data_IF_476939116792
#
_entry.id   IF_476939116792
#
_cell.length_a   1.000
_cell.length_b   1.000
_cell.length_c   1.000
_cell.angle_alpha   90.00
_cell.angle_beta   90.00
_cell.angle_gamma   90.00
#
_symmetry.space_group_name_H-M   'P 1'
#
loop_
_entity.id
_entity.type
_entity.pdbx_description
1 polymer ?
#
# COMPACT_ATOMS: atom_id res chain seq x y z
N UNK A 1 -9.86 -12.12 25.66
CA UNK A 1 -8.77 -11.94 26.68
C UNK A 1 -8.90 -10.12 26.76
N UNK A 2 -9.26 -9.75 27.79
CA UNK A 2 -9.19 -8.20 28.07
C UNK A 2 -7.22 -8.22 27.86
N UNK A 3 -7.27 -6.72 27.74
CA UNK A 3 -6.25 -5.56 27.72
C UNK A 3 -6.17 -4.32 28.09
N UNK A 4 -5.25 -3.93 29.01
CA UNK A 4 -5.21 -2.63 29.07
C UNK A 4 -3.95 -1.81 29.03
N UNK A 5 -3.42 -0.37 28.68
CA UNK A 5 -2.45 -0.29 28.33
C UNK A 5 -2.20 0.98 29.80
N UNK A 6 -1.04 0.69 30.01
CA UNK A 6 -0.52 1.89 30.76
C UNK A 6 0.26 3.23 30.16
N UNK A 7 0.17 4.59 30.33
CA UNK A 7 0.67 5.48 30.06
C UNK A 7 0.38 6.50 30.95
N UNK A 8 1.64 7.38 31.11
CA UNK A 8 0.75 8.87 31.59
C UNK A 8 0.93 9.97 30.53
N UNK A 9 0.53 9.94 29.30
CA UNK A 9 0.34 10.42 27.83
C UNK A 9 -0.45 9.85 27.12
N UNK A 10 -1.54 10.02 27.07
CA UNK A 10 -2.29 9.30 25.55
C UNK A 10 -2.20 10.17 24.53
N UNK A 11 -1.10 9.89 23.85
CA UNK A 11 -1.31 11.21 22.54
C UNK A 11 -2.12 10.67 21.38
N UNK A 12 -2.74 11.28 20.08
CA UNK A 12 -3.71 10.99 19.11
C UNK A 12 -2.41 9.68 18.39
N UNK A 13 -0.57 10.06 17.92
CA UNK A 13 0.29 8.54 17.55
C UNK A 13 -0.12 7.74 18.91
N UNK A 14 0.16 7.50 19.63
CA UNK A 14 -0.27 6.24 20.34
C UNK A 14 -1.38 5.83 20.43
N UNK A 15 -2.67 6.30 20.04
CA UNK A 15 -3.80 5.61 20.38
C UNK A 15 -4.08 5.16 18.59
N UNK A 16 -3.49 5.81 17.86
CA UNK A 16 -3.38 5.48 15.99
C UNK A 16 -2.70 3.68 16.15
N UNK A 17 -1.59 4.07 17.18
CA UNK A 17 -0.29 2.84 16.65
C UNK A 17 -1.08 1.88 17.69
N UNK A 18 -1.65 1.98 19.29
CA UNK A 18 -2.48 1.13 19.29
C UNK A 18 -3.53 0.78 18.80
N UNK A 19 -4.26 1.45 18.23
CA UNK A 19 -5.54 0.89 17.47
C UNK A 19 -5.04 0.17 15.89
N UNK A 20 -3.56 0.11 15.55
CA UNK A 20 -3.19 -0.84 14.34
C UNK A 20 -2.83 -1.95 14.69
N UNK A 21 -1.92 -1.49 16.17
CA UNK A 21 -1.47 -3.08 16.49
C UNK A 21 -2.01 -3.76 17.46
N UNK A 22 -2.90 -3.24 18.04
CA UNK A 22 -3.85 -3.96 18.86
C UNK A 22 -5.36 -3.58 18.79
N UNK A 23 -6.15 -4.23 19.50
CA UNK A 23 -7.70 -4.44 19.19
C UNK A 23 -8.27 -2.93 19.92
N UNK A 24 -9.05 -2.30 18.99
CA UNK A 24 -9.48 -0.93 19.35
C UNK A 24 -10.00 -0.83 20.69
N UNK A 25 -10.32 -1.92 21.39
CA UNK A 25 -10.96 -2.40 22.99
C UNK A 25 -10.23 -2.63 24.30
N UNK A 26 -8.68 -1.92 24.11
CA UNK A 26 -8.20 -2.15 25.13
C UNK A 26 -8.34 -0.92 25.73
N UNK A 27 -8.31 -1.12 26.96
CA UNK A 27 -8.35 0.09 28.21
C UNK A 27 -7.55 0.53 28.46
N UNK A 28 -7.70 2.07 28.84
CA UNK A 28 -6.26 2.74 28.47
C UNK A 28 -6.71 2.96 30.48
N UNK A 29 -5.10 3.24 30.90
CA UNK A 29 -5.29 3.98 32.65
C UNK A 29 -4.07 4.50 32.54
N UNK A 30 -4.19 5.70 33.45
CA UNK A 30 -2.80 6.33 34.07
C UNK A 30 -2.69 6.27 35.52
N UNK A 31 -3.58 5.51 36.02
CA UNK A 31 -3.12 4.55 37.90
C UNK A 31 -2.63 3.43 37.66
N UNK A 32 -1.76 3.48 38.10
CA UNK A 32 -0.57 2.48 38.14
C UNK A 32 -1.76 1.34 39.38
N UNK A 33 -2.55 1.67 39.77
CA UNK A 33 -3.04 0.25 40.83
C UNK A 33 -4.01 -0.02 40.27
N UNK A 34 -4.85 0.13 38.85
CA UNK A 34 -5.67 -0.02 38.13
C UNK A 34 -5.03 -0.90 37.06
N UNK A 35 -3.63 -0.85 36.61
CA UNK A 35 -2.72 -1.75 35.85
C UNK A 35 -2.68 -2.78 36.85
N UNK A 36 -1.57 -2.86 37.72
CA UNK A 36 -1.73 -4.01 38.54
C UNK A 36 -2.70 -4.67 38.90
N UNK A 37 -4.18 -4.55 39.51
CA UNK A 37 -4.82 -5.04 39.54
C UNK A 37 -5.60 -5.84 38.31
N UNK A 38 -5.43 -5.37 37.31
CA UNK A 38 -6.38 -5.52 35.89
C UNK A 38 -5.57 -7.06 35.97
N UNK A 39 -6.77 -8.19 35.55
CA UNK A 39 -6.56 -9.74 34.84
C UNK A 39 -6.71 -9.32 33.95
N UNK A 40 -5.37 -9.81 32.72
CA UNK A 40 -5.46 -10.05 31.32
C UNK A 40 -3.85 -9.44 30.95
N UNK A 41 -3.90 -9.33 29.77
CA UNK A 41 -2.45 -8.78 29.12
C UNK A 41 -2.69 -6.94 29.06
N UNK A 42 -1.32 -7.02 29.73
CA UNK A 42 -0.95 -5.64 30.78
C UNK A 42 0.41 -5.52 29.54
N UNK A 43 0.23 -3.76 28.85
CA UNK A 43 1.42 -3.16 28.16
C UNK A 43 1.10 -2.17 28.78
N UNK A 44 2.67 -2.06 29.54
CA UNK A 44 3.21 -0.61 30.36
C UNK A 44 4.10 0.40 28.97
N UNK A 45 3.27 1.42 28.56
CA UNK A 45 4.34 2.26 27.90
C UNK A 45 4.52 3.50 28.82
N UNK A 46 5.77 3.64 29.58
CA UNK A 46 6.33 4.39 30.51
C UNK A 46 7.76 4.14 30.67
N UNK A 47 8.25 5.14 31.74
CA UNK A 47 9.63 5.17 31.61
C UNK A 47 10.26 3.74 32.07
N UNK A 48 9.26 3.53 33.34
CA UNK A 48 9.75 2.19 34.62
C UNK A 48 8.66 1.05 34.59
N UNK A 49 9.51 -0.41 34.45
CA UNK A 49 8.39 -1.30 34.64
C UNK A 49 7.34 -0.83 36.21
N UNK A 50 6.20 -1.59 36.30
CA UNK A 50 5.47 -1.05 37.40
C UNK A 50 4.74 -2.62 37.40
N UNK A 51 4.74 -3.82 37.08
CA UNK A 51 4.22 -5.02 37.65
C UNK A 51 5.00 -5.99 36.74
N UNK A 52 5.52 -7.34 37.07
CA UNK A 52 6.67 -8.29 36.97
C UNK A 52 5.86 -9.09 35.70
N UNK A 53 4.59 -9.39 35.19
CA UNK A 53 3.45 -10.02 34.30
C UNK A 53 3.94 -8.85 33.22
N UNK A 54 4.09 -7.64 32.85
CA UNK A 54 3.83 -6.58 32.15
C UNK A 54 4.35 -7.23 30.70
N UNK A 55 3.92 -6.71 29.27
CA UNK A 55 5.32 -6.26 28.26
C UNK A 55 5.73 -4.84 28.29
N UNK A 56 6.90 -4.26 29.03
CA UNK A 56 7.31 -2.96 29.19
C UNK A 56 7.74 -2.48 27.79
N UNK A 57 7.64 -1.15 27.26
CA UNK A 57 8.18 -1.05 26.67
C UNK A 57 8.49 0.71 26.66
N UNK A 58 9.70 1.02 27.32
CA UNK A 58 10.20 2.18 27.38
C UNK A 58 9.95 2.99 26.01
N UNK A 59 9.55 4.39 26.17
CA UNK A 59 9.36 5.28 25.36
C UNK A 59 10.37 6.06 24.83
N UNK A 60 10.52 5.67 23.71
CA UNK A 60 11.38 6.60 22.38
C UNK A 60 11.38 7.85 22.30
N UNK A 61 9.94 8.45 22.65
CA UNK A 61 9.88 9.68 22.65
C UNK A 61 8.76 10.33 21.17
N UNK A 62 8.90 9.39 20.03
CA UNK A 62 8.61 9.46 18.83
C UNK A 62 6.95 10.18 18.92
N UNK A 63 5.73 8.70 19.26
CA UNK A 63 4.98 8.61 19.82
C UNK A 63 4.32 9.53 20.91
N UNK A 64 5.15 10.35 21.47
CA UNK A 64 4.53 11.87 22.46
C UNK A 64 4.77 13.04 21.81
N UNK A 65 5.57 13.38 20.75
CA UNK A 65 5.69 14.52 20.05
C UNK A 65 4.74 14.68 18.98
N UNK A 66 4.02 16.51 19.25
CA UNK A 66 3.22 16.96 18.19
C UNK A 66 3.50 17.47 17.21
N UNK A 67 4.99 17.36 16.89
CA UNK A 67 5.25 18.21 15.59
C UNK A 67 6.32 16.69 14.87
N UNK A 68 5.77 16.96 13.35
CA UNK A 68 7.32 16.25 12.48
C UNK A 68 8.80 16.84 12.60
N UNK A 69 9.48 16.15 12.76
CA UNK A 69 11.04 16.42 13.11
C UNK A 69 11.76 15.08 12.34
N UNK A 70 12.98 15.23 11.92
CA UNK A 70 13.61 14.50 11.54
C UNK A 70 14.28 13.71 12.61
N UNK A 71 14.16 12.34 12.79
CA UNK A 71 14.80 11.06 13.53
C UNK A 71 16.13 10.79 13.70
N UNK A 72 17.04 10.85 14.22
CA UNK A 72 18.36 10.09 14.17
C UNK A 72 17.87 8.62 14.49
N UNK A 73 17.86 7.98 13.32
CA UNK A 73 17.83 6.73 13.10
C UNK A 73 18.90 5.28 13.04
N UNK A 74 19.32 4.56 14.01
CA UNK A 74 20.38 4.00 14.11
C UNK A 74 19.29 2.24 14.07
N UNK A 75 20.03 1.54 13.05
CA UNK A 75 18.96 -0.01 13.12
C UNK A 75 20.57 -0.89 13.34
N UNK A 76 19.55 -1.81 14.33
CA UNK A 76 20.70 -2.76 15.26
C UNK A 76 19.59 -3.89 15.13
N UNK A 77 20.48 -5.45 15.35
CA UNK A 77 20.01 -6.59 15.28
C UNK A 77 19.03 -6.63 16.43
N UNK A 78 17.57 -7.22 16.37
CA UNK A 78 17.28 -8.09 18.19
C UNK A 78 16.56 -9.24 17.36
N UNK A 79 17.55 -10.12 17.82
CA UNK A 79 17.37 -11.90 17.13
C UNK A 79 16.81 -12.23 16.04
N UNK A 80 17.98 -11.22 15.11
CA UNK A 80 17.57 -11.86 13.41
C UNK A 80 16.71 -10.65 12.69
N UNK A 81 16.28 -9.87 13.55
CA UNK A 81 15.10 -9.13 13.20
C UNK A 81 15.79 -7.61 13.52
N UNK A 82 16.05 -6.58 12.30
CA UNK A 82 16.21 -5.20 12.29
C UNK A 82 15.52 -4.38 13.41
N UNK A 83 16.11 -3.85 13.85
CA UNK A 83 15.27 -2.75 15.21
C UNK A 83 15.72 -1.81 15.26
N UNK A 84 14.96 -0.51 15.75
CA UNK A 84 15.73 0.99 15.44
C UNK A 84 14.30 1.58 16.46
N UNK A 85 15.11 2.77 17.01
CA UNK A 85 14.44 3.55 18.09
C UNK A 85 14.97 2.68 19.53
N UNK A 86 16.23 2.23 19.85
CA UNK A 86 16.84 1.39 20.46
C UNK A 86 16.35 2.09 21.84
N UNK A 87 15.84 1.50 22.98
CA UNK A 87 16.30 2.08 24.52
C UNK A 87 16.84 1.15 25.36
N UNK A 88 16.81 1.39 26.72
CA UNK A 88 17.67 1.21 27.54
C UNK A 88 17.04 0.00 28.40
N UNK A 89 16.01 -0.38 27.92
CA UNK A 89 15.02 -1.74 28.45
C UNK A 89 15.55 -2.63 28.63
N UNK A 90 15.39 -4.19 29.59
CA UNK A 90 16.03 -4.94 29.78
C UNK A 90 15.58 -6.41 28.85
N UNK A 91 14.03 -6.02 28.88
CA UNK A 91 12.85 -7.00 27.76
C UNK A 91 13.07 -6.50 26.99
N UNK A 92 12.48 -5.84 26.34
CA UNK A 92 12.09 -5.00 24.51
C UNK A 92 13.45 -4.54 24.62
N UNK A 93 14.30 -4.58 23.58
CA UNK A 93 15.43 -3.29 23.62
C UNK A 93 15.33 -2.18 22.60
N UNK A 94 14.19 -2.03 22.38
CA UNK A 94 13.28 -0.60 21.59
C UNK A 94 11.74 -0.57 22.06
N UNK A 95 11.79 0.70 21.44
CA UNK A 95 10.25 1.62 21.18
C UNK A 95 9.79 0.28 19.94
N UNK A 96 9.33 -0.34 20.21
CA UNK A 96 8.39 -1.33 18.89
C UNK A 96 7.12 -0.12 18.30
N UNK A 97 6.96 0.36 19.32
CA UNK A 97 5.47 1.36 19.24
C UNK A 97 5.85 1.99 18.05
N UNK A 98 6.70 2.97 18.66
CA UNK A 98 7.36 4.57 18.12
C UNK A 98 8.01 4.16 16.55
N UNK A 99 8.21 2.27 16.42
CA UNK A 99 8.74 1.97 15.37
C UNK A 99 7.94 1.53 13.90
N UNK A 100 6.81 0.52 14.52
CA UNK A 100 5.86 0.63 13.82
C UNK A 100 5.36 1.78 13.02
N UNK A 101 4.99 2.95 14.16
CA UNK A 101 4.55 3.83 13.70
C UNK A 101 5.20 4.64 12.79
N UNK A 102 5.94 4.53 13.09
CA UNK A 102 6.82 5.09 11.79
C UNK A 102 7.10 4.84 10.40
N UNK A 103 7.22 3.40 10.34
CA UNK A 103 6.80 2.68 8.81
C UNK A 103 5.66 2.63 8.61
N UNK A 104 4.64 2.48 9.41
CA UNK A 104 3.28 2.51 9.02
C UNK A 104 2.71 3.79 8.52
N UNK A 105 3.00 5.17 9.08
CA UNK A 105 2.62 6.09 8.69
C UNK A 105 3.78 7.00 7.46
N UNK A 106 4.65 5.95 6.54
CA UNK A 106 5.94 6.48 5.89
C UNK A 106 6.08 7.76 6.47
N UNK A 107 6.65 7.73 8.05
CA UNK A 107 6.58 9.29 8.70
C UNK A 107 8.09 10.05 7.82
N UNK A 108 8.95 9.06 6.95
CA UNK A 108 9.95 9.80 6.27
C UNK A 108 9.39 10.77 4.79
N UNK A 109 8.56 10.46 4.64
CA UNK A 109 7.63 10.92 3.65
C UNK A 109 6.95 12.57 3.72
N UNK A 110 6.86 12.88 5.23
CA UNK A 110 6.43 13.82 5.65
C UNK A 110 7.84 15.04 5.81
N UNK A 111 9.15 14.43 6.07
CA UNK A 111 10.64 14.83 6.04
C UNK A 111 10.55 15.56 4.83
N UNK A 112 11.59 16.68 4.76
CA UNK A 112 11.97 17.43 3.73
C UNK A 112 12.49 16.55 2.44
N UNK A 113 12.17 16.13 1.56
CA UNK A 113 12.77 14.71 0.72
C UNK A 113 12.53 15.65 -0.94
N UNK A 114 13.80 14.89 -1.88
CA UNK A 114 13.43 15.17 -3.28
C UNK A 114 12.86 14.43 -3.87
N UNK A 115 11.65 14.64 -4.32
CA UNK A 115 11.28 13.88 -5.02
C UNK A 115 11.07 13.62 -6.48
N UNK A 116 10.79 12.22 -6.98
CA UNK A 116 11.30 12.05 -8.26
C UNK A 116 10.54 13.03 -9.11
N UNK A 117 10.42 12.92 -10.47
CA UNK A 117 9.76 13.62 -11.54
C UNK A 117 8.30 13.74 -11.68
N UNK A 118 7.70 13.02 -10.91
CA UNK A 118 6.17 12.95 -9.83
C UNK A 118 5.75 13.45 -8.70
N UNK A 119 7.21 14.10 -8.09
CA UNK A 119 6.87 14.24 -6.56
C UNK A 119 7.05 13.09 -5.88
N UNK A 120 7.26 12.12 -6.10
CA UNK A 120 6.87 10.78 -4.84
C UNK A 120 8.31 10.47 -4.23
N UNK A 121 8.07 10.10 -2.98
CA UNK A 121 9.63 10.09 -1.92
C UNK A 121 9.60 8.54 -2.58
N UNK A 122 11.21 8.48 -2.93
CA UNK A 122 12.11 7.53 -3.71
C UNK A 122 12.25 6.45 -2.78
N UNK A 123 11.74 5.21 -2.90
CA UNK A 123 12.41 4.20 -2.06
C UNK A 123 13.44 3.99 -1.57
N UNK A 124 14.47 4.13 -1.92
CA UNK A 124 15.90 4.02 -1.70
C UNK A 124 16.49 4.92 -1.04
N UNK A 125 15.66 5.97 -0.37
CA UNK A 125 15.70 6.62 0.35
C UNK A 125 15.28 6.03 1.63
N UNK A 126 14.45 5.24 2.13
CA UNK A 126 13.27 4.87 3.28
C UNK A 126 14.57 4.31 3.70
N UNK A 127 14.21 3.90 5.05
CA UNK A 127 14.96 3.11 6.03
C UNK A 127 14.70 1.75 5.89
N UNK A 128 13.83 1.12 5.16
CA UNK A 128 13.58 -0.34 5.14
C UNK A 128 14.38 -0.45 3.69
N UNK A 129 14.64 0.20 2.35
CA UNK A 129 15.37 0.09 1.69
C UNK A 129 17.12 0.13 2.19
N UNK A 130 17.41 1.10 2.57
CA UNK A 130 18.93 1.26 3.45
C UNK A 130 19.54 0.38 4.44
N UNK A 131 18.60 -0.25 4.87
CA UNK A 131 18.85 -1.63 6.27
C UNK A 131 18.75 -2.78 5.65
N UNK A 132 17.77 -2.64 4.06
CA UNK A 132 17.53 -4.36 3.56
C UNK A 132 16.59 -5.19 4.12
N UNK A 133 15.48 -4.38 4.69
CA UNK A 133 14.48 -4.99 5.03
C UNK A 133 12.96 -4.83 4.67
N UNK A 134 13.26 -3.81 3.45
CA UNK A 134 12.33 -3.80 2.46
C UNK A 134 10.59 -4.58 1.60
N UNK A 135 11.88 -6.16 1.59
CA UNK A 135 10.64 -7.35 1.14
C UNK A 135 10.01 -7.90 2.66
N UNK A 136 10.35 -7.26 3.89
CA UNK A 136 10.08 -7.90 5.10
C UNK A 136 9.07 -7.54 5.62
N UNK A 137 8.13 -8.43 6.41
CA UNK A 137 7.22 -7.82 7.07
C UNK A 137 7.59 -7.78 8.44
N UNK A 138 8.20 -6.86 8.59
CA UNK A 138 9.18 -6.60 9.79
C UNK A 138 8.26 -6.47 10.95
N UNK A 139 7.33 -5.17 10.91
CA UNK A 139 6.22 -5.35 12.57
C UNK A 139 5.49 -6.45 12.59
N UNK A 140 5.29 -7.63 11.58
CA UNK A 140 4.62 -9.08 11.58
C UNK A 140 5.40 -9.43 12.37
N UNK A 141 6.62 -9.83 11.87
CA UNK A 141 7.53 -10.20 12.49
C UNK A 141 8.00 -9.73 13.99
N UNK A 142 7.98 -8.29 14.85
CA UNK A 142 7.93 -8.39 15.72
C UNK A 142 7.01 -8.66 16.96
N UNK A 143 5.65 -8.37 16.17
CA UNK A 143 4.47 -9.15 16.58
C UNK A 143 4.12 -10.40 17.34
N UNK A 144 5.12 -10.90 16.25
CA UNK A 144 5.16 -12.70 16.45
C UNK A 144 5.41 -12.65 17.40
N UNK A 145 7.26 -12.56 17.20
CA UNK A 145 8.27 -12.59 18.84
C UNK A 145 7.66 -12.30 20.31
N UNK A 146 7.06 -11.22 19.73
CA UNK A 146 6.42 -10.39 21.06
C UNK A 146 5.20 -11.15 21.95
N UNK A 147 4.82 -11.75 20.48
CA UNK A 147 3.54 -12.54 21.22
C UNK A 147 3.56 -13.97 21.89
N UNK A 148 4.80 -14.17 21.54
CA UNK A 148 5.22 -15.74 22.07
C UNK A 148 5.78 -14.95 23.37
N UNK A 149 6.56 -14.87 23.77
CA UNK A 149 7.24 -13.91 25.11
C UNK A 149 6.48 -13.51 26.15
N UNK A 150 5.16 -12.79 25.69
CA UNK A 150 4.53 -11.91 26.49
C UNK A 150 2.95 -11.93 26.26
N UNK A 151 2.70 -13.25 25.96
CA UNK A 151 1.39 -13.93 25.98
C UNK A 151 0.17 -13.20 25.01
N UNK A 152 1.09 -12.11 24.57
CA UNK A 152 -0.06 -10.88 24.23
C UNK A 152 -1.76 -11.98 23.17
N UNK A 153 -2.40 -11.53 23.60
CA UNK A 153 -3.85 -12.08 23.27
C UNK A 153 -3.44 -12.36 21.85
N UNK A 154 -3.94 -13.65 21.16
CA UNK A 154 -3.72 -14.32 20.16
C UNK A 154 -3.95 -13.23 18.71
N UNK A 155 -3.19 -12.59 17.93
CA UNK A 155 -4.03 -12.07 17.28
C UNK A 155 -4.27 -13.22 16.34
N UNK A 156 -5.85 -12.84 16.16
CA UNK A 156 -6.64 -13.24 15.14
C UNK A 156 -6.31 -12.31 13.94
N UNK A 157 -4.72 -12.77 13.50
CA UNK A 157 -4.04 -12.02 11.92
C UNK A 157 -5.79 -12.99 11.17
N UNK A 158 -6.50 -11.74 10.58
CA UNK A 158 -7.29 -12.06 9.36
C UNK A 158 -6.35 -13.41 8.44
N UNK A 159 -7.36 -14.45 8.53
CA UNK A 159 -6.91 -15.83 7.20
C UNK A 159 -6.50 -14.47 6.05
N UNK A 160 -5.35 -15.58 5.60
CA UNK A 160 -4.44 -15.17 4.57
C UNK A 160 -6.05 -14.87 3.49
N UNK A 161 -5.97 -13.45 2.50
CA UNK A 161 -6.91 -13.21 1.83
C UNK A 161 -6.08 -12.85 0.40
N UNK A 162 -6.06 -13.32 -0.92
CA UNK A 162 -5.25 -12.60 -1.94
C UNK A 162 -6.75 -12.25 -2.67
N UNK A 163 -6.44 -10.70 -3.29
CA UNK A 163 -7.67 -9.96 -4.37
C UNK A 163 -6.50 -9.58 -5.16
N UNK A 164 -6.50 -10.19 -6.44
CA UNK A 164 -5.77 -9.51 -7.34
C UNK A 164 -6.51 -7.80 -7.82
N UNK A 165 -5.59 -6.92 -8.25
CA UNK A 165 -5.81 -5.96 -8.81
C UNK A 165 -5.56 -5.46 -10.04
N UNK A 166 -6.21 -4.76 -11.12
CA UNK A 166 -5.39 -4.60 -12.27
C UNK A 166 -5.68 -3.35 -12.48
N UNK A 167 -4.77 -2.15 -13.05
CA UNK A 167 -4.92 -0.93 -13.73
C UNK A 167 -4.57 -1.12 -14.95
N UNK A 168 -5.53 -0.48 -15.59
CA UNK A 168 -6.13 -1.21 -16.99
C UNK A 168 -5.26 0.42 -17.81
N UNK A 169 -3.77 0.51 -17.72
CA UNK A 169 -3.42 1.94 -18.38
C UNK A 169 -3.39 1.75 -20.19
N UNK A 170 -3.56 0.86 -20.23
CA UNK A 170 -3.65 0.94 -22.33
C UNK A 170 -4.49 -0.84 -21.90
N UNK A 171 -5.83 0.02 -22.63
CA UNK A 171 -6.79 -1.48 -23.23
C UNK A 171 -6.30 -2.65 -23.99
N UNK A 172 -5.35 -1.63 -25.48
CA UNK A 172 -5.31 -2.41 -26.32
C UNK A 172 -4.01 -1.87 -26.91
N UNK A 173 -3.11 -2.57 -27.64
CA UNK A 173 -1.62 -2.06 -28.13
C UNK A 173 -1.91 -1.37 -29.06
N UNK A 174 -2.93 -2.21 -30.06
CA UNK A 174 -3.03 -1.76 -31.40
C UNK A 174 -4.70 -1.19 -32.28
N UNK A 175 -5.20 -2.30 -31.47
CA UNK A 175 -6.64 -2.15 -31.98
C UNK A 175 -7.52 -0.90 -31.29
N UNK A 176 -8.37 -0.63 -31.78
CA UNK A 176 -9.34 0.84 -31.33
C UNK A 176 -8.53 1.72 -31.21
N UNK A 177 -7.50 2.22 -31.52
CA UNK A 177 -6.57 3.55 -31.63
C UNK A 177 -6.88 3.62 -33.04
N UNK A 178 -6.73 5.29 -33.24
CA UNK A 178 -6.91 6.15 -34.13
C UNK A 178 -5.95 5.68 -35.06
N UNK A 179 -6.62 5.44 -36.37
CA UNK A 179 -6.07 5.52 -38.14
C UNK A 179 -4.15 6.40 -37.28
N UNK A 180 -4.43 7.92 -37.26
CA UNK A 180 -3.50 8.87 -37.22
C UNK A 180 -2.19 7.96 -36.20
N UNK A 181 -2.55 7.19 -35.06
CA UNK A 181 -1.97 6.90 -33.94
C UNK A 181 -1.22 5.52 -34.83
N UNK A 182 -2.04 4.69 -35.23
CA UNK A 182 -1.44 3.36 -35.76
C UNK A 182 -0.21 3.59 -36.67
N UNK A 183 -0.66 4.54 -37.30
CA UNK A 183 0.33 5.37 -38.77
C UNK A 183 1.31 6.07 -37.73
N UNK A 184 1.70 6.63 -36.66
CA UNK A 184 2.41 7.36 -36.18
C UNK A 184 3.70 6.22 -35.29
N UNK A 185 2.83 4.93 -34.89
CA UNK A 185 3.53 3.79 -34.19
C UNK A 185 4.59 3.38 -35.30
N UNK A 186 3.69 3.11 -36.57
CA UNK A 186 4.51 2.35 -37.77
C UNK A 186 5.53 3.25 -37.87
N UNK A 187 5.51 4.60 -38.57
CA UNK A 187 6.60 5.32 -38.17
C UNK A 187 7.48 5.36 -37.49
N UNK A 188 7.30 5.52 -35.91
CA UNK A 188 8.31 5.60 -35.23
C UNK A 188 8.47 4.17 -35.11
N UNK A 189 7.99 3.04 -35.24
CA UNK A 189 8.39 1.62 -35.22
C UNK A 189 9.66 1.47 -36.20
N UNK A 190 9.24 1.62 -37.55
CA UNK A 190 10.21 1.83 -38.77
C UNK A 190 11.19 2.40 -37.94
N UNK A 191 11.64 3.73 -37.89
CA UNK A 191 12.76 4.37 -37.54
C UNK A 191 13.11 3.74 -36.20
N UNK A 192 12.81 2.91 -35.44
CA UNK A 192 13.47 2.60 -34.33
C UNK A 192 14.20 1.15 -34.86
N UNK A 193 13.77 0.35 -36.50
CA UNK A 193 14.01 -0.68 -37.05
C UNK A 193 14.01 -1.86 -36.16
N UNK A 194 12.46 -1.50 -35.52
CA UNK A 194 11.77 -2.53 -34.29
C UNK A 194 10.77 -3.91 -35.61
N UNK A 195 11.39 -4.39 -36.26
CA UNK A 195 10.80 -5.34 -37.58
C UNK A 195 9.66 -6.05 -36.61
N UNK A 196 10.55 -6.78 -35.57
CA UNK A 196 9.15 -7.55 -34.69
C UNK A 196 7.92 -6.56 -34.50
N UNK A 197 7.82 -5.47 -33.52
CA UNK A 197 6.80 -4.53 -33.54
C UNK A 197 5.99 -4.38 -35.11
N UNK A 198 6.87 -4.13 -36.33
CA UNK A 198 5.79 -3.80 -36.96
C UNK A 198 4.99 -4.52 -37.21
N UNK A 199 5.57 -6.31 -37.48
CA UNK A 199 5.35 -7.14 -37.82
C UNK A 199 3.94 -8.10 -37.28
N UNK A 200 3.86 -7.35 -35.75
CA UNK A 200 2.75 -7.81 -34.94
C UNK A 200 2.22 -6.63 -35.62
N UNK A 201 2.20 -5.27 -34.95
CA UNK A 201 1.09 -4.47 -35.13
C UNK A 201 0.20 -4.61 -36.85
N UNK A 202 0.91 -5.22 -38.17
CA UNK A 202 -0.02 -5.89 -39.06
C UNK A 202 -0.63 -6.94 -38.59
N UNK A 203 -0.04 -7.91 -38.35
CA UNK A 203 -0.77 -9.12 -37.66
C UNK A 203 -2.07 -8.92 -36.97
N UNK A 204 -2.40 -8.46 -36.24
CA UNK A 204 -2.99 -7.80 -35.23
C UNK A 204 -3.78 -7.03 -36.37
N UNK A 205 -3.86 -5.95 -36.95
CA UNK A 205 -4.81 -4.99 -37.48
C UNK A 205 -4.97 -5.41 -38.73
N UNK A 206 -4.90 -6.79 -39.09
CA UNK A 206 -4.62 -7.69 -40.34
C UNK A 206 -5.86 -8.46 -39.56
N UNK A 207 -6.25 -9.06 -38.02
CA UNK A 207 -6.98 -10.01 -37.57
C UNK A 207 -6.38 -11.21 -37.68
N UNK A 208 -4.90 -11.10 -38.01
CA UNK A 208 -4.39 -12.72 -38.17
C UNK A 208 -3.62 -13.45 -36.83
N UNK A 209 -3.47 -12.33 -35.94
CA UNK A 209 -2.91 -12.29 -34.10
C UNK A 209 -4.00 -11.75 -33.67
N UNK A 210 -4.42 -12.15 -32.24
CA UNK A 210 -4.84 -11.34 -31.16
C UNK A 210 -4.24 -9.84 -30.53
N UNK A 211 -4.69 -8.69 -30.30
CA UNK A 211 -3.93 -7.81 -29.86
C UNK A 211 -3.03 -8.01 -28.22
N UNK A 212 -1.60 -7.97 -28.24
CA UNK A 212 -1.22 -8.22 -27.29
C UNK A 212 -1.55 -8.48 -26.28
N UNK A 213 -2.11 -6.98 -25.36
CA UNK A 213 -3.22 -6.34 -24.54
C UNK A 213 -3.95 -6.94 -23.94
N UNK A 214 -5.15 -7.59 -25.25
CA UNK A 214 -6.29 -8.57 -24.92
C UNK A 214 -6.31 -9.51 -24.53
N UNK A 215 -5.92 -9.31 -23.13
CA UNK A 215 -5.62 -10.71 -22.26
C UNK A 215 -7.10 -10.96 -21.57
N UNK A 216 -8.10 -10.55 -21.50
CA UNK A 216 -8.98 -10.41 -20.65
C UNK A 216 -9.49 -11.97 -20.37
N UNK A 217 -9.90 -12.59 -21.65
CA UNK A 217 -10.40 -13.81 -21.54
C UNK A 217 -9.55 -14.85 -20.76
N UNK A 218 -8.56 -14.97 -21.16
CA UNK A 218 -7.32 -15.64 -20.59
C UNK A 218 -7.19 -15.17 -18.84
N UNK A 219 -7.85 -13.91 -18.43
CA UNK A 219 -7.90 -13.23 -17.18
C UNK A 219 -9.14 -13.74 -16.34
N UNK A 220 -10.06 -13.88 -17.71
CA UNK A 220 -11.60 -14.58 -16.86
C UNK A 220 -11.35 -15.86 -16.39
N UNK A 221 -10.74 -16.64 -17.09
CA UNK A 221 -10.91 -18.49 -17.20
C UNK A 221 -9.97 -18.57 -16.22
N UNK A 222 -8.50 -17.99 -15.45
CA UNK A 222 -7.98 -17.94 -14.83
C UNK A 222 -8.50 -17.46 -13.18
N UNK A 223 -8.80 -16.76 -13.26
CA UNK A 223 -10.14 -15.68 -11.89
C UNK A 223 -11.14 -16.86 -11.38
N UNK A 224 -11.70 -17.58 -12.57
CA UNK A 224 -12.94 -18.24 -12.73
C UNK A 224 -12.19 -19.93 -12.34
N UNK A 225 -11.25 -20.02 -12.18
CA UNK A 225 -10.68 -21.62 -11.78
C UNK A 225 -9.61 -21.59 -10.71
N UNK A 226 -9.65 -20.21 -10.49
CA UNK A 226 -9.26 -20.00 -8.82
C UNK A 226 -10.44 -19.64 -8.14
N UNK A 227 -11.35 -19.45 -8.16
CA UNK A 227 -12.58 -18.34 -7.76
C UNK A 227 -11.84 -17.16 -7.18
N UNK A 228 -11.38 -16.40 -7.68
CA UNK A 228 -10.56 -15.27 -7.88
C UNK A 228 -11.82 -14.36 -7.80
N UNK A 229 -12.03 -12.73 -7.15
CA UNK A 229 -12.38 -12.02 -7.07
C UNK A 229 -11.93 -10.94 -7.36
N UNK A 230 -10.98 -10.21 -8.69
CA UNK A 230 -10.69 -9.32 -9.12
C UNK A 230 -11.06 -8.27 -8.85
N UNK A 231 -10.16 -6.81 -9.33
CA UNK A 231 -10.46 -5.32 -9.14
C UNK A 231 -9.83 -4.84 -10.55
N UNK A 232 -10.96 -4.06 -10.76
CA UNK A 232 -10.29 -3.51 -12.65
C UNK A 232 -10.43 -2.22 -12.32
N UNK A 233 -9.38 -1.72 -12.55
CA UNK A 233 -8.99 0.13 -12.52
C UNK A 233 -8.93 0.38 -14.03
N UNK A 234 -10.04 1.03 -14.31
CA UNK A 234 -9.61 2.04 -15.70
C UNK A 234 -9.31 2.86 -15.99
N UNK A 235 -8.16 3.59 -16.51
CA UNK A 235 -7.51 4.77 -16.93
C UNK A 235 -8.89 5.77 -17.93
N UNK A 236 -9.74 6.35 -17.23
CA UNK A 236 -10.32 6.97 -18.39
C UNK A 236 -10.22 8.57 -18.62
N UNK A 237 -9.18 8.93 -19.14
CA UNK A 237 -8.53 10.09 -19.23
C UNK A 237 -9.13 10.69 -20.61
N UNK A 238 -9.87 11.65 -20.43
CA UNK A 238 -10.33 12.09 -22.18
C UNK A 238 -9.45 12.67 -23.13
N UNK A 239 -8.21 13.09 -22.41
CA UNK A 239 -7.12 13.78 -23.55
C UNK A 239 -5.49 12.55 -22.95
N UNK A 240 -5.20 12.46 -24.34
CA UNK A 240 -3.92 11.47 -24.11
C UNK A 240 -2.67 12.49 -24.21
N UNK A 241 -1.56 12.32 -22.66
CA UNK A 241 -0.77 13.12 -22.58
C UNK A 241 -0.09 12.37 -21.29
N UNK A 242 1.21 12.54 -21.69
CA UNK A 242 2.53 12.12 -20.68
C UNK A 242 2.16 10.30 -20.47
N UNK A 243 1.83 10.06 -19.70
CA UNK A 243 1.83 9.01 -19.23
C UNK A 243 0.27 8.12 -19.48
N UNK A 244 -0.88 9.23 -20.15
CA UNK A 244 -2.36 8.54 -20.19
C UNK A 244 -2.33 8.30 -21.52
N UNK A 245 -2.45 6.73 -21.85
CA UNK A 245 -2.59 6.53 -23.44
C UNK A 245 -3.32 5.58 -23.99
N UNK A 246 -4.01 5.70 -22.51
CA UNK A 246 -5.39 5.03 -23.16
C UNK A 246 -6.29 5.09 -24.43
N UNK A 247 -7.30 4.12 -25.24
CA UNK A 247 -7.93 4.57 -26.15
C UNK A 247 -9.29 5.25 -25.76
N UNK A 248 -9.74 5.96 -26.54
CA UNK A 248 -10.54 6.97 -26.24
C UNK A 248 -11.93 6.43 -25.21
N UNK A 249 -11.88 6.87 -24.04
CA UNK A 249 -13.24 6.60 -23.00
C UNK A 249 -14.75 6.34 -24.00
N UNK A 250 -14.82 6.85 -24.85
CA UNK A 250 -15.68 6.89 -25.49
C UNK A 250 -16.53 6.23 -26.75
N UNK A 251 -15.36 5.22 -26.77
CA UNK A 251 -15.00 4.28 -27.83
C UNK A 251 -15.97 3.46 -27.40
N UNK A 252 -16.47 2.48 -28.80
CA UNK A 252 -16.88 1.35 -28.25
C UNK A 252 -16.72 0.26 -27.28
N UNK A 253 -15.01 0.21 -27.97
CA UNK A 253 -14.35 -1.10 -27.70
C UNK A 253 -14.29 -0.87 -26.52
N UNK A 254 -13.74 0.47 -25.83
CA UNK A 254 -14.00 0.87 -23.83
C UNK A 254 -15.02 0.59 -22.98
N UNK A 255 -16.11 1.20 -23.94
CA UNK A 255 -17.33 1.18 -23.27
C UNK A 255 -18.02 -0.33 -22.79
N UNK A 256 -17.53 -1.20 -24.04
CA UNK A 256 -17.74 -3.18 -23.74
C UNK A 256 -17.13 -3.70 -23.15
N UNK A 257 -15.68 -2.83 -23.29
CA UNK A 257 -15.04 -3.52 -21.93
C UNK A 257 -15.26 -3.56 -20.84
N UNK A 258 -15.77 -2.20 -20.35
CA UNK A 258 -16.25 -2.14 -19.10
C UNK A 258 -17.27 -2.62 -18.70
N UNK A 259 -18.12 -2.19 -19.68
CA UNK A 259 -19.66 -3.11 -19.08
C UNK A 259 -19.26 -4.55 -18.83
N UNK A 260 -18.96 -5.69 -19.32
CA UNK A 260 -18.43 -7.04 -19.40
C UNK A 260 -17.54 -7.01 -18.57
N UNK A 261 -16.68 -6.15 -17.99
CA UNK A 261 -15.92 -6.46 -16.60
C UNK A 261 -16.72 -5.93 -15.29
N UNK A 262 -17.70 -5.27 -15.60
CA UNK A 262 -18.75 -4.63 -14.86
C UNK A 262 -19.75 -5.77 -13.99
N UNK A 263 -20.19 -6.38 -15.21
CA UNK A 263 -21.25 -7.63 -15.45
C UNK A 263 -20.67 -8.88 -14.05
N UNK A 264 -19.33 -8.88 -14.29
CA UNK A 264 -18.16 -9.99 -13.73
C UNK A 264 -17.52 -9.86 -11.97
N UNK A 265 -17.06 -8.39 -12.40
CA UNK A 265 -16.14 -7.92 -11.53
C UNK A 265 -16.46 -6.86 -11.24
N UNK A 266 -15.49 -6.29 -9.51
CA UNK A 266 -16.05 -4.81 -9.21
C UNK A 266 -14.70 -4.39 -9.75
N UNK A 267 -15.28 -2.92 -10.11
CA UNK A 267 -14.60 -1.65 -10.88
C UNK A 267 -14.26 -0.81 -10.44
N UNK A 268 -13.59 0.17 -10.99
CA UNK A 268 -12.92 1.87 -10.38
C UNK A 268 -12.34 2.37 -11.48
N UNK A 269 -12.30 3.74 -11.28
CA UNK A 269 -11.17 4.44 -12.08
C UNK A 269 -9.71 4.14 -11.52
N UNK A 270 -9.31 4.25 -12.61
CA UNK A 270 -7.52 4.64 -12.88
C UNK A 270 -7.34 5.84 -12.86
N UNK A 271 -7.56 7.04 -11.92
CA UNK A 271 -6.98 8.56 -12.25
C UNK A 271 -5.72 8.54 -12.87
N UNK A 272 -5.82 9.69 -14.03
CA UNK A 272 -5.69 9.87 -15.03
C UNK A 272 -4.54 11.02 -14.59
N UNK A 273 -3.21 11.15 -14.60
CA UNK A 273 -2.17 11.76 -14.09
C UNK A 273 -2.50 13.49 -14.41
N UNK A 274 -3.33 13.75 -15.79
CA UNK A 274 -4.08 14.89 -15.46
C UNK A 274 -4.86 15.65 -14.31
N UNK A 275 -5.52 14.26 -13.44
CA UNK A 275 -6.65 14.44 -12.81
C UNK A 275 -6.00 14.57 -11.03
N UNK A 276 -4.78 14.15 -11.20
CA UNK A 276 -4.16 14.27 -9.96
C UNK A 276 -3.76 15.97 -8.89
N UNK A 277 -4.14 16.75 -9.84
CA UNK A 277 -4.87 17.88 -8.88
C UNK A 277 -5.86 18.64 -9.82
N UNK A 278 -6.79 18.05 -10.01
CA UNK A 278 -7.77 18.04 -10.41
C UNK A 278 -8.99 18.16 -9.84
N UNK A 279 -9.83 17.93 -9.07
CA UNK A 279 -10.82 17.83 -9.00
C UNK A 279 -12.18 17.13 -9.82
N UNK A 280 -12.48 18.71 -10.68
CA UNK A 280 -13.46 18.81 -11.72
C UNK A 280 -12.95 17.70 -12.83
N UNK A 281 -11.57 17.50 -13.02
CA UNK A 281 -10.85 16.58 -13.93
C UNK A 281 -11.34 14.71 -13.40
N UNK A 282 -11.15 14.78 -12.34
CA UNK A 282 -11.18 13.06 -11.30
C UNK A 282 -12.80 12.54 -11.50
N UNK A 283 -13.81 14.19 -10.97
CA UNK A 283 -15.36 13.68 -11.19
C UNK A 283 -15.91 13.10 -12.61
N UNK A 284 -15.46 14.06 -13.56
CA UNK A 284 -15.74 13.56 -15.09
C UNK A 284 -14.80 12.58 -15.37
N UNK A 285 -13.91 11.79 -15.20
CA UNK A 285 -13.19 10.35 -14.98
C UNK A 285 -14.38 9.72 -14.51
N UNK A 286 -14.68 10.21 -13.05
CA UNK A 286 -15.62 9.32 -12.41
C UNK A 286 -16.88 8.98 -13.17
N UNK A 287 -17.77 9.85 -13.81
CA UNK A 287 -18.62 9.82 -14.56
C UNK A 287 -19.14 9.41 -16.00
N UNK A 288 -17.61 9.27 -16.45
CA UNK A 288 -17.44 8.41 -18.03
C UNK A 288 -17.39 7.14 -17.06
N UNK A 289 -16.86 6.49 -16.17
CA UNK A 289 -16.67 5.37 -15.84
C UNK A 289 -18.29 4.67 -15.32
N UNK A 290 -19.15 5.49 -14.93
CA UNK A 290 -20.57 5.09 -14.41
C UNK A 290 -21.47 5.34 -15.43
N UNK A 291 -20.95 6.04 -16.77
CA UNK A 291 -22.11 6.02 -18.07
C UNK A 291 -21.37 4.80 -18.99
N UNK A 292 -20.64 4.65 -18.98
CA UNK A 292 -19.68 3.42 -19.96
C UNK A 292 -20.87 2.30 -20.36
#
# INVERSE_FOLDING_TARGET
>A
MRSILYTNQLSTRLQYIIGVLFTKDMVVTDSKDTFIAFDGFKLNYSETPIAADECWVKPHGLLAATTIQEQRVECKDWEGLPIFFSTTSTGIPFDFLSAAFYLITRYEEYLPFKGDELGRYHHENSLAFRFNFLQQPLIQLWMKKLATSFSIPCFCWPPFSFTPSYDIDIAYSYLHHSVLRNVGGFFKDFIKADINALGERMQVLNGVQKDPYDVYDWLSLLHSSLQLKPIYFFLLAKNRRGLDKNIDPNSTAMKQLIKDHARQYSIGIHPSIQSNTSEALLKAEINRLQLA
#
